data_IF_372619936817
#
_entry.id   IF_372619936817
#
_cell.length_a   1.000
_cell.length_b   1.000
_cell.length_c   1.000
_cell.angle_alpha   90.00
_cell.angle_beta   90.00
_cell.angle_gamma   90.00
#
_symmetry.space_group_name_H-M   'P 1'
#
loop_
_entity.id
_entity.type
_entity.pdbx_description
1 polymer ?
#
# COMPACT_ATOMS: atom_id res chain seq x y z
N UNK A 1 -11.43 13.23 -34.45
CA UNK A 1 -10.49 14.61 -33.90
C UNK A 1 -10.47 13.91 -32.63
N UNK A 2 -9.48 13.59 -32.09
CA UNK A 2 -8.83 13.56 -31.16
C UNK A 2 -8.92 14.64 -30.07
N UNK A 3 -10.14 14.72 -29.33
CA UNK A 3 -9.59 15.83 -28.11
C UNK A 3 -8.32 15.38 -27.18
N UNK A 4 -7.44 16.49 -27.47
CA UNK A 4 -6.39 16.79 -26.36
C UNK A 4 -6.88 17.69 -25.51
N UNK A 5 -6.56 17.42 -24.51
CA UNK A 5 -7.13 18.98 -23.16
C UNK A 5 -5.78 19.05 -22.67
N UNK A 6 -5.92 20.13 -22.36
CA UNK A 6 -4.30 20.60 -21.87
C UNK A 6 -4.89 21.27 -20.24
N UNK A 7 -3.64 20.57 -20.08
CA UNK A 7 -3.53 20.97 -17.96
C UNK A 7 -2.39 21.92 -17.49
N UNK A 8 -2.12 22.36 -16.73
CA UNK A 8 -1.29 23.01 -16.25
C UNK A 8 -1.16 22.89 -14.84
N UNK A 9 0.15 22.94 -14.17
CA UNK A 9 0.65 22.29 -13.20
C UNK A 9 2.10 23.04 -12.77
N UNK A 10 2.25 23.37 -12.03
CA UNK A 10 3.75 23.48 -11.12
C UNK A 10 4.38 22.05 -10.33
N UNK A 11 5.36 21.97 -10.08
CA UNK A 11 6.46 21.13 -9.92
C UNK A 11 7.09 21.54 -9.24
N UNK A 12 8.13 20.52 -8.44
CA UNK A 12 9.57 20.95 -7.92
C UNK A 12 10.52 20.76 -8.93
N UNK A 13 11.18 21.80 -9.21
CA UNK A 13 12.75 21.82 -9.98
C UNK A 13 13.12 20.19 -10.15
N UNK A 14 13.20 19.69 -9.03
CA UNK A 14 14.04 18.07 -8.61
C UNK A 14 12.98 17.14 -9.07
N UNK A 15 11.42 17.29 -9.47
CA UNK A 15 10.71 16.59 -10.15
C UNK A 15 10.83 16.49 -11.36
N UNK A 16 10.68 17.68 -11.53
CA UNK A 16 11.19 17.87 -13.44
C UNK A 16 12.67 17.51 -13.57
N UNK A 17 13.60 17.46 -13.29
CA UNK A 17 14.73 16.69 -13.30
C UNK A 17 14.51 15.70 -13.52
N UNK A 18 13.99 15.09 -12.53
CA UNK A 18 13.70 13.74 -12.37
C UNK A 18 12.70 12.92 -13.45
N UNK A 19 11.82 13.81 -13.81
CA UNK A 19 10.96 13.43 -15.06
C UNK A 19 11.69 13.62 -16.54
N UNK A 20 12.48 14.29 -16.83
CA UNK A 20 13.32 14.60 -18.12
C UNK A 20 14.30 13.22 -17.95
N UNK A 21 14.99 12.96 -17.03
CA UNK A 21 16.09 11.81 -17.02
C UNK A 21 15.41 10.57 -17.28
N UNK A 22 14.38 10.47 -17.05
CA UNK A 22 13.33 9.31 -17.03
C UNK A 22 13.12 9.11 -18.40
N UNK A 23 12.32 10.02 -18.73
CA UNK A 23 12.05 10.10 -20.37
C UNK A 23 13.26 9.77 -21.38
N UNK A 24 14.48 10.58 -21.34
CA UNK A 24 15.36 10.68 -22.07
C UNK A 24 16.15 9.29 -22.07
N UNK A 25 16.22 8.61 -20.92
CA UNK A 25 16.49 7.10 -20.81
C UNK A 25 16.15 6.17 -21.02
N UNK A 26 14.58 6.03 -21.29
CA UNK A 26 13.29 5.38 -21.67
C UNK A 26 12.73 5.38 -23.26
N UNK A 27 12.74 6.50 -23.86
CA UNK A 27 12.46 7.25 -25.25
C UNK A 27 11.39 7.49 -25.00
N UNK A 28 10.83 7.69 -23.97
CA UNK A 28 9.34 8.24 -23.75
C UNK A 28 9.35 9.60 -24.27
N UNK A 29 7.91 9.83 -24.06
CA UNK A 29 7.41 11.38 -24.43
C UNK A 29 7.00 11.74 -23.24
N UNK A 30 7.14 12.64 -22.42
CA UNK A 30 6.98 13.50 -21.17
C UNK A 30 5.52 13.49 -21.15
N UNK A 31 4.65 14.11 -21.85
CA UNK A 31 3.05 13.78 -22.07
C UNK A 31 2.69 12.47 -21.49
N UNK A 32 3.50 11.70 -22.51
CA UNK A 32 2.78 10.15 -22.27
C UNK A 32 2.79 9.72 -20.67
N UNK A 33 4.54 9.83 -20.21
CA UNK A 33 4.44 9.72 -19.05
C UNK A 33 3.67 10.65 -18.16
N UNK A 34 3.12 11.63 -18.45
CA UNK A 34 1.92 12.45 -17.06
C UNK A 34 0.73 12.11 -17.41
N UNK A 35 0.64 11.67 -18.22
CA UNK A 35 -1.32 10.86 -18.94
C UNK A 35 -0.95 9.77 -17.56
N UNK A 36 0.17 8.77 -17.81
CA UNK A 36 0.11 7.65 -16.99
C UNK A 36 0.44 7.29 -15.70
N UNK A 37 0.80 9.00 -15.01
CA UNK A 37 0.82 8.62 -14.06
C UNK A 37 -0.24 9.29 -13.81
N UNK A 38 -0.92 10.09 -14.21
CA UNK A 38 -2.38 10.50 -13.62
C UNK A 38 -3.14 9.63 -13.73
N UNK A 39 -3.78 8.53 -14.74
CA UNK A 39 -4.40 7.46 -14.89
C UNK A 39 -3.97 6.49 -14.08
N UNK A 40 -2.70 6.22 -13.44
CA UNK A 40 -2.36 5.08 -12.32
C UNK A 40 -2.50 5.17 -11.31
N UNK A 41 -2.28 7.05 -10.82
CA UNK A 41 -3.14 7.86 -9.62
C UNK A 41 -4.35 7.62 -9.35
N UNK A 42 -4.82 7.82 -9.95
CA UNK A 42 -6.49 7.83 -9.75
C UNK A 42 -7.25 6.58 -9.90
N UNK A 43 -6.38 5.57 -10.74
CA UNK A 43 -7.01 4.20 -10.28
C UNK A 43 -6.59 3.53 -8.84
N UNK A 44 -5.65 3.88 -8.52
CA UNK A 44 -4.83 3.29 -7.42
C UNK A 44 -5.78 3.68 -6.41
N UNK A 45 -6.10 4.83 -6.42
CA UNK A 45 -6.79 5.67 -5.12
C UNK A 45 -8.45 4.75 -5.17
N UNK A 46 -9.19 4.66 -6.37
CA UNK A 46 -10.15 3.99 -6.56
C UNK A 46 -9.94 2.23 -5.85
N UNK A 47 -9.24 1.50 -5.89
CA UNK A 47 -9.08 0.31 -5.26
C UNK A 47 -8.39 0.30 -3.92
N UNK A 48 -7.49 1.68 -3.30
CA UNK A 48 -7.66 1.39 -2.18
C UNK A 48 -7.61 3.17 -1.73
N UNK A 49 -9.09 3.51 -1.22
CA UNK A 49 -9.75 4.78 -0.73
C UNK A 49 -8.50 5.21 0.43
N UNK A 50 -8.19 6.33 0.56
CA UNK A 50 -7.72 6.63 1.64
C UNK A 50 -8.11 6.71 3.19
N UNK A 51 -9.39 6.46 3.13
CA UNK A 51 -9.82 5.59 3.66
C UNK A 51 -9.96 4.37 4.74
N UNK A 52 -9.30 3.49 3.65
CA UNK A 52 -8.87 2.15 3.81
C UNK A 52 -7.63 2.08 4.54
N UNK A 53 -6.99 2.88 4.78
CA UNK A 53 -5.58 3.03 5.38
C UNK A 53 -5.58 3.46 6.69
N UNK A 54 -6.57 3.28 7.40
CA UNK A 54 -6.66 3.23 9.17
C UNK A 54 -6.01 1.82 9.68
N UNK A 55 -4.43 2.17 10.14
CA UNK A 55 -3.48 1.26 10.72
C UNK A 55 -4.60 1.19 12.26
N UNK A 56 -4.61 -0.81 12.21
CA UNK A 56 -5.70 -1.29 12.96
C UNK A 56 -4.00 -1.45 14.24
N UNK A 57 -4.65 -0.36 14.84
CA UNK A 57 -3.64 -0.06 16.13
C UNK A 57 -4.26 -0.80 17.53
N UNK A 58 -4.01 -1.79 17.88
CA UNK A 58 -4.03 -2.55 19.20
C UNK A 58 -3.00 -1.77 20.23
N UNK A 59 -3.79 -0.98 20.97
CA UNK A 59 -3.63 -0.29 22.37
C UNK A 59 -3.26 -1.14 23.41
N UNK A 60 -2.83 -1.37 24.10
CA UNK A 60 -2.52 -2.50 25.01
C UNK A 60 -2.20 -1.39 26.60
N UNK A 61 -2.77 -1.92 27.80
CA UNK A 61 -2.36 -1.73 29.33
C UNK A 61 -0.59 -2.61 29.31
N UNK A 62 -0.05 -1.90 29.94
CA UNK A 62 1.43 -2.45 30.46
C UNK A 62 1.31 -4.01 30.39
N UNK A 63 0.50 -4.70 31.71
CA UNK A 63 -0.11 -5.56 31.70
C UNK A 63 0.11 -6.90 31.09
N UNK A 64 -1.33 -5.98 29.79
CA UNK A 64 -1.83 -6.94 28.65
C UNK A 64 -0.57 -7.17 27.65
N UNK A 65 0.45 -5.70 27.42
CA UNK A 65 2.08 -5.38 27.01
C UNK A 65 2.68 -6.42 27.35
N UNK A 66 3.01 -6.89 28.19
CA UNK A 66 4.17 -7.91 29.18
C UNK A 66 3.43 -9.44 28.74
N UNK A 67 2.41 -9.68 28.51
CA UNK A 67 1.66 -11.13 28.23
C UNK A 67 2.26 -11.52 27.35
N UNK A 68 1.98 -10.11 26.26
CA UNK A 68 1.53 -10.60 24.58
C UNK A 68 3.11 -11.04 24.42
N UNK A 69 4.25 -9.79 24.89
CA UNK A 69 5.55 -10.01 24.57
C UNK A 69 6.24 -11.58 25.08
N UNK A 70 5.55 -12.04 26.43
CA UNK A 70 5.95 -13.49 26.56
C UNK A 70 5.45 -14.46 25.77
N UNK A 71 4.63 -14.63 25.42
CA UNK A 71 3.92 -15.36 24.72
C UNK A 71 4.60 -15.45 22.96
N UNK A 72 5.13 -14.46 22.38
CA UNK A 72 6.09 -14.07 21.72
C UNK A 72 7.40 -14.76 21.12
N UNK A 73 8.00 -14.39 22.84
CA UNK A 73 9.32 -15.22 23.30
C UNK A 73 9.58 -16.68 23.13
N UNK A 74 8.56 -16.76 24.06
CA UNK A 74 8.20 -18.72 24.04
C UNK A 74 6.76 -19.07 23.52
N UNK A 75 6.41 -19.28 22.60
CA UNK A 75 5.10 -19.68 22.04
C UNK A 75 4.66 -21.04 23.00
N UNK A 76 3.56 -20.97 23.41
CA UNK A 76 2.61 -22.12 24.02
C UNK A 76 2.38 -23.27 22.99
N UNK A 77 2.64 -24.15 22.86
CA UNK A 77 2.17 -25.37 22.28
C UNK A 77 0.55 -24.83 21.88
N UNK A 78 0.01 -25.81 20.83
CA UNK A 78 -1.45 -25.27 20.24
C UNK A 78 -2.50 -26.23 21.28
N UNK A 79 -3.08 -25.92 21.70
CA UNK A 79 -4.20 -26.48 23.19
C UNK A 79 -5.25 -28.09 21.86
N UNK A 80 -5.64 -28.97 22.86
CA UNK A 80 -6.03 -30.11 21.81
C UNK A 80 -7.38 -29.52 20.88
N UNK A 81 -7.93 -28.66 21.30
CA UNK A 81 -8.93 -27.51 21.22
C UNK A 81 -8.82 -27.03 19.82
N UNK A 82 -7.82 -26.35 19.92
CA UNK A 82 -7.41 -25.33 18.69
C UNK A 82 -6.84 -26.57 17.39
N UNK A 83 -5.90 -27.56 17.67
CA UNK A 83 -5.68 -28.96 16.70
C UNK A 83 -7.07 -29.36 16.46
N UNK A 84 -7.97 -29.66 16.88
CA UNK A 84 -9.53 -30.15 16.32
C UNK A 84 -9.66 -29.12 15.75
N UNK A 85 -10.20 -27.86 15.96
CA UNK A 85 -10.47 -26.88 15.21
C UNK A 85 -10.11 -26.62 14.27
N UNK A 86 -8.68 -26.67 14.15
CA UNK A 86 -7.87 -26.43 12.79
C UNK A 86 -7.82 -27.46 11.43
N UNK A 87 -8.03 -28.89 12.53
CA UNK A 87 -7.83 -30.37 11.35
C UNK A 87 -9.71 -30.31 10.44
N UNK A 88 -10.86 -29.35 11.06
CA UNK A 88 -11.81 -28.75 9.91
C UNK A 88 -12.76 -29.85 10.53
N UNK A 89 -14.05 -29.93 10.36
CA UNK A 89 -15.01 -30.87 10.21
C UNK A 89 -14.97 -31.92 8.99
N UNK A 90 -14.31 -32.97 8.84
CA UNK A 90 -14.47 -33.68 8.03
C UNK A 90 -15.93 -33.59 7.14
N UNK A 91 -16.20 -33.26 5.93
CA UNK A 91 -17.17 -32.86 5.18
C UNK A 91 -17.16 -33.18 4.17
#
# INVERSE_FOLDING_TARGET
>A
MSDQSQISATVSAATKDRLDRFTESHGLKKNFVVEQALLYFMEARRELPDEALIPVRVVLDDKAFDRVVTLLESPAAPTAALRELMRGQDR
#
